data_IF_069298648380
#
_entry.id   IF_069298648380
#
_cell.length_a   1.000
_cell.length_b   1.000
_cell.length_c   1.000
_cell.angle_alpha   90.00
_cell.angle_beta   90.00
_cell.angle_gamma   90.00
#
_symmetry.space_group_name_H-M   'P 1'
#
loop_
_entity.id
_entity.type
_entity.pdbx_description
1 polymer ?
#
# COMPACT_ATOMS: atom_id res chain seq x y z
N UNK A 1 6.28 -7.59 -0.02
CA UNK A 1 5.58 -8.87 -0.80
C UNK A 1 5.00 -7.86 -2.16
N UNK A 2 4.72 -8.59 -3.17
CA UNK A 2 3.94 -7.95 -4.18
C UNK A 2 2.81 -8.49 -4.44
N UNK A 3 2.08 -7.72 -4.18
CA UNK A 3 0.79 -7.74 -4.29
C UNK A 3 -0.24 -7.07 -5.87
N UNK A 4 -1.26 -8.22 -6.20
CA UNK A 4 -1.75 -7.64 -7.41
C UNK A 4 -3.36 -7.54 -7.15
N UNK A 5 -4.71 -6.96 -7.59
CA UNK A 5 -5.47 -6.40 -8.19
C UNK A 5 -6.00 -7.11 -9.18
N UNK A 6 -7.57 -7.79 -9.32
CA UNK A 6 -8.41 -7.66 -10.50
C UNK A 6 -8.33 -6.85 -11.49
N UNK A 7 -7.47 -5.62 -11.38
CA UNK A 7 -7.88 -4.38 -12.67
C UNK A 7 -6.19 -4.26 -13.37
N UNK A 8 -5.37 -5.65 -13.14
CA UNK A 8 -4.17 -5.53 -13.26
C UNK A 8 -3.38 -4.34 -12.57
N UNK A 9 -3.79 -3.83 -11.78
CA UNK A 9 -2.85 -3.08 -10.62
C UNK A 9 -1.68 -3.43 -9.76
N UNK A 10 -0.62 -3.36 -9.28
CA UNK A 10 0.24 -3.93 -8.57
C UNK A 10 0.56 -2.76 -7.49
N UNK A 11 1.39 -3.22 -6.40
CA UNK A 11 2.01 -2.74 -4.80
C UNK A 11 3.39 -3.40 -4.60
N UNK A 12 3.72 -2.71 -4.11
CA UNK A 12 4.94 -3.42 -3.06
C UNK A 12 4.15 -3.08 -1.75
N UNK A 13 4.20 -4.04 -0.50
CA UNK A 13 4.15 -3.86 0.74
C UNK A 13 4.95 -4.46 1.22
N UNK A 14 5.42 -3.45 2.15
CA UNK A 14 6.71 -3.91 3.11
C UNK A 14 6.69 -3.33 4.31
N UNK A 15 7.04 -3.62 5.57
CA UNK A 15 7.86 -3.02 6.59
C UNK A 15 8.77 -2.11 6.37
N UNK A 16 8.27 -1.28 6.51
CA UNK A 16 10.05 -0.25 6.49
C UNK A 16 10.21 0.66 7.89
N UNK A 17 11.28 1.09 8.43
CA UNK A 17 11.87 1.45 9.30
C UNK A 17 12.06 3.06 8.59
N UNK A 18 11.76 4.19 9.48
CA UNK A 18 12.05 5.44 9.12
C UNK A 18 12.23 6.33 10.66
N UNK A 19 13.38 7.23 11.25
CA UNK A 19 13.23 8.10 12.23
C UNK A 19 12.89 7.26 13.76
N UNK A 20 13.52 5.89 13.10
CA UNK A 20 13.39 5.14 14.36
C UNK A 20 11.86 4.26 15.07
N UNK A 21 11.33 4.54 13.89
CA UNK A 21 9.39 3.94 13.77
C UNK A 21 9.23 3.10 12.61
N UNK A 22 8.56 1.89 12.91
CA UNK A 22 8.06 1.19 11.80
C UNK A 22 6.90 1.95 10.96
N UNK A 23 7.00 1.31 9.93
CA UNK A 23 5.99 1.99 8.87
C UNK A 23 5.25 0.67 8.13
N UNK A 24 4.28 0.44 8.33
CA UNK A 24 3.88 -0.77 6.74
C UNK A 24 3.40 0.70 5.87
N UNK A 25 4.67 0.02 4.42
CA UNK A 25 4.65 0.55 3.03
C UNK A 25 3.81 0.07 2.27
N UNK A 26 3.05 0.97 1.71
CA UNK A 26 2.21 0.25 0.07
C UNK A 26 2.57 1.23 -0.78
N UNK A 27 3.42 0.73 -2.08
CA UNK A 27 3.99 1.20 -2.90
C UNK A 27 3.11 0.82 -4.58
N UNK A 28 2.91 2.02 -5.33
CA UNK A 28 2.18 1.43 -6.43
C UNK A 28 3.55 1.25 -7.09
N UNK A 29 3.20 0.01 -8.07
CA UNK A 29 4.28 -0.18 -9.16
C UNK A 29 3.40 0.15 -10.67
N UNK A 30 4.07 0.80 -11.52
CA UNK A 30 4.32 1.57 -12.68
C UNK A 30 2.99 2.61 -12.52
N UNK A 31 2.28 2.44 -13.22
CA UNK A 31 0.58 3.86 -13.19
C UNK A 31 -0.14 3.40 -11.93
N UNK A 32 -0.17 2.47 -11.15
CA UNK A 32 -1.00 2.34 -9.61
C UNK A 32 -1.03 3.56 -9.27
N UNK A 33 -1.81 4.02 -8.77
CA UNK A 33 -2.05 5.01 -7.94
C UNK A 33 -2.32 4.45 -6.20
N UNK A 34 -2.12 4.96 -5.12
CA UNK A 34 -2.25 4.89 -3.89
C UNK A 34 -2.72 6.17 -3.66
N UNK A 35 -4.47 5.76 -3.19
CA UNK A 35 -5.13 6.72 -2.40
C UNK A 35 -4.55 7.39 -1.08
N UNK A 36 -4.72 8.84 -0.85
CA UNK A 36 -4.30 9.09 0.46
C UNK A 36 -5.51 9.23 1.50
N UNK A 37 -5.33 9.61 2.80
CA UNK A 37 -6.87 9.98 3.20
C UNK A 37 -7.66 10.19 2.76
N UNK A 38 -7.48 11.44 2.19
CA UNK A 38 -8.51 11.99 1.50
C UNK A 38 -8.64 12.46 0.04
N UNK A 39 -8.45 10.75 -0.59
CA UNK A 39 -8.30 10.59 -1.60
C UNK A 39 -7.45 11.47 -2.92
N UNK A 40 -6.40 11.85 -2.01
CA UNK A 40 -5.36 12.22 -3.09
C UNK A 40 -4.60 11.06 -3.49
N UNK A 41 -3.97 11.60 -4.67
CA UNK A 41 -3.39 10.63 -5.92
C UNK A 41 -1.97 10.68 -5.08
N UNK A 42 -1.72 9.75 -4.63
CA UNK A 42 0.02 9.26 -4.47
C UNK A 42 0.56 7.97 -5.08
N UNK A 43 1.85 7.67 -4.99
CA UNK A 43 2.56 7.14 -5.41
C UNK A 43 3.06 5.99 -4.36
N UNK A 44 2.80 6.50 -3.02
CA UNK A 44 2.86 5.44 -2.25
C UNK A 44 2.26 6.06 -0.64
N UNK A 45 1.94 5.09 0.16
CA UNK A 45 0.97 5.37 1.98
C UNK A 45 1.70 4.14 2.60
N UNK A 46 2.08 5.36 3.26
CA UNK A 46 2.29 4.49 5.30
C UNK A 46 1.67 5.00 5.92
N UNK A 47 1.60 3.64 6.45
CA UNK A 47 0.79 3.45 7.70
C UNK A 47 1.76 2.66 9.00
N UNK A 48 1.27 3.54 10.49
CA UNK A 48 1.78 2.84 11.59
C UNK A 48 1.30 2.16 12.18
N UNK A 49 0.58 1.27 12.02
CA UNK A 49 -0.36 0.20 12.12
C UNK A 49 -0.74 -1.49 11.29
N UNK A 50 -0.18 -2.44 11.18
CA UNK A 50 -0.37 -2.99 10.37
C UNK A 50 -2.00 -3.34 9.69
N UNK A 51 -2.83 -3.23 10.26
CA UNK A 51 -3.95 -3.91 10.44
C UNK A 51 -4.83 -2.52 9.50
N UNK A 52 -3.99 -1.55 9.36
CA UNK A 52 -4.49 -0.42 8.47
C UNK A 52 -4.35 -0.72 7.22
N UNK A 53 -3.34 -0.70 7.14
CA UNK A 53 -2.39 -1.47 5.84
C UNK A 53 -3.02 -2.49 5.23
N UNK A 54 -3.58 -3.57 5.70
CA UNK A 54 -4.08 -4.47 5.27
C UNK A 54 -5.71 -4.26 4.96
N UNK A 55 -6.27 -3.49 5.75
CA UNK A 55 -7.48 -2.87 5.54
C UNK A 55 -7.65 -2.28 4.20
N UNK A 56 -6.40 -1.73 4.36
CA UNK A 56 -6.59 -1.04 2.44
C UNK A 56 -6.48 -1.17 1.68
N UNK A 57 -5.36 -2.82 1.34
CA UNK A 57 -4.88 -3.58 0.41
C UNK A 57 -6.57 -3.94 -0.07
N UNK A 58 -6.92 -4.60 1.07
CA UNK A 58 -8.16 -5.75 1.39
C UNK A 58 -9.72 -4.67 0.43
N UNK A 59 -9.65 -3.45 0.42
CA UNK A 59 -10.57 -2.84 0.17
C UNK A 59 -10.36 -2.07 -0.91
N UNK A 60 -9.05 -2.07 -1.27
CA UNK A 60 -8.88 -1.88 -2.89
C UNK A 60 -8.52 -3.15 -3.90
N UNK A 61 -8.93 -4.17 -3.41
CA UNK A 61 -8.57 -5.83 -4.11
C UNK A 61 -6.98 -5.96 -3.96
N UNK A 62 -6.29 -5.65 -3.30
CA UNK A 62 -4.99 -6.51 -3.04
C UNK A 62 -4.78 -7.31 -2.69
N UNK A 63 -4.05 -8.36 -3.49
CA UNK A 63 -3.58 -9.70 -2.59
C UNK A 63 -2.13 -10.15 -3.08
N UNK A 64 -1.82 -11.10 -2.26
CA UNK A 64 -0.47 -11.81 -2.87
C UNK A 64 -0.49 -12.60 -4.04
N UNK A 65 0.57 -11.76 -5.20
CA UNK A 65 0.59 -13.00 -6.18
C UNK A 65 1.00 -13.87 -6.24
#
# INVERSE_FOLDING_TARGET
MHMVNDKGEAVYYNLVRKNNKDYWLVQGIGSTVVYGRDRERRKSRHFTQEQQAERYLARHGFRPD
#
